data_IF_977028517457
#
_entry.id   IF_977028517457
#
_cell.length_a   1.000
_cell.length_b   1.000
_cell.length_c   1.000
_cell.angle_alpha   90.00
_cell.angle_beta   90.00
_cell.angle_gamma   90.00
#
_symmetry.space_group_name_H-M   'P 1'
#
loop_
_entity.id
_entity.type
_entity.pdbx_description
1 polymer ?
#
# COMPACT_ATOMS: atom_id res chain seq x y z
N UNK A 1 6.85 22.71 4.22
CA UNK A 1 7.60 21.66 3.98
C UNK A 1 7.55 21.06 2.66
N UNK A 2 8.63 21.24 1.96
CA UNK A 2 8.47 20.29 0.37
C UNK A 2 9.13 18.98 0.60
N UNK A 3 8.12 18.26 0.70
CA UNK A 3 8.60 16.80 0.42
C UNK A 3 9.03 16.24 -0.85
N UNK A 4 10.47 15.92 -0.51
CA UNK A 4 10.97 15.73 -1.99
C UNK A 4 11.27 14.12 -1.77
N UNK A 5 10.10 13.81 -3.04
CA UNK A 5 9.99 12.51 -2.99
C UNK A 5 10.72 11.52 -3.88
N UNK A 6 11.37 10.67 -3.51
CA UNK A 6 12.51 10.04 -4.29
C UNK A 6 12.22 8.69 -4.33
N UNK A 7 11.35 8.63 -5.58
CA UNK A 7 11.00 7.41 -6.07
C UNK A 7 12.23 6.63 -6.97
N UNK A 8 12.14 5.07 -7.44
CA UNK A 8 12.32 4.92 -8.14
C UNK A 8 11.26 4.47 -9.35
N UNK A 9 11.09 3.72 -10.71
CA UNK A 9 10.09 4.03 -11.80
C UNK A 9 10.07 2.25 -10.89
N UNK A 10 8.28 1.97 -11.14
CA UNK A 10 7.98 1.28 -10.96
C UNK A 10 8.52 -0.44 -11.90
N UNK A 11 8.66 -1.39 -11.21
CA UNK A 11 9.10 -2.50 -12.25
C UNK A 11 8.03 -3.41 -12.14
N UNK A 12 7.52 -4.35 -13.15
CA UNK A 12 6.79 -5.01 -12.98
C UNK A 12 7.53 -6.55 -12.83
N UNK A 13 6.90 -7.22 -11.73
CA UNK A 13 7.23 -8.69 -11.17
C UNK A 13 6.14 -9.88 -10.67
N UNK A 14 6.74 -10.92 -10.56
CA UNK A 14 5.46 -11.64 -9.88
C UNK A 14 5.88 -12.56 -8.32
N UNK A 15 4.83 -12.03 -7.84
CA UNK A 15 5.25 -12.19 -6.35
C UNK A 15 6.05 -13.91 -6.20
N UNK A 16 7.47 -14.03 -5.60
CA UNK A 16 7.72 -15.57 -5.89
C UNK A 16 6.73 -16.62 -4.89
N UNK A 17 6.25 -16.13 -3.85
CA UNK A 17 5.23 -16.91 -3.45
C UNK A 17 3.88 -17.46 -3.06
N UNK A 18 3.19 -16.27 -4.31
CA UNK A 18 1.57 -16.37 -4.44
C UNK A 18 1.36 -16.50 -6.20
N UNK A 19 2.69 -15.98 -6.68
CA UNK A 19 2.68 -15.58 -8.07
C UNK A 19 1.54 -14.55 -8.62
N UNK A 20 1.56 -13.95 -7.66
CA UNK A 20 0.36 -12.50 -8.03
C UNK A 20 1.50 -11.85 -8.65
N UNK A 21 0.96 -10.91 -9.70
CA UNK A 21 1.37 -9.73 -10.47
C UNK A 21 1.62 -8.45 -9.08
N UNK A 22 2.90 -8.15 -9.20
CA UNK A 22 3.44 -6.89 -8.14
C UNK A 22 4.60 -5.95 -9.09
N UNK A 23 4.27 -4.73 -8.34
CA UNK A 23 5.12 -3.66 -8.71
C UNK A 23 5.71 -3.13 -7.28
N UNK A 24 7.60 -2.88 -8.00
CA UNK A 24 8.11 -3.48 -7.24
C UNK A 24 9.33 -1.54 -7.52
N UNK A 25 9.26 -0.93 -6.16
CA UNK A 25 10.00 0.42 -6.32
C UNK A 25 10.87 0.19 -5.43
N UNK A 26 11.92 1.35 -5.03
CA UNK A 26 12.44 2.00 -4.15
C UNK A 26 11.31 3.23 -3.90
N UNK A 27 11.01 3.00 -2.64
CA UNK A 27 10.69 5.02 -2.24
C UNK A 27 11.07 5.63 -0.69
N UNK A 28 11.87 6.40 -1.00
CA UNK A 28 12.66 7.39 0.15
C UNK A 28 13.59 6.22 0.86
N UNK A 29 14.74 5.44 -0.51
CA UNK A 29 15.67 4.11 0.05
C UNK A 29 14.95 2.81 0.69
N UNK A 30 13.88 2.91 0.64
CA UNK A 30 12.42 1.85 0.79
C UNK A 30 12.45 0.79 0.43
N UNK A 31 12.44 -0.72 -0.04
CA UNK A 31 11.72 -1.48 -1.32
C UNK A 31 10.53 -1.82 -0.80
N UNK A 32 9.97 -1.28 -1.49
CA UNK A 32 8.18 -0.86 -1.57
C UNK A 32 7.68 -2.06 -2.54
N UNK A 33 6.54 -3.10 -2.06
CA UNK A 33 6.12 -3.58 -3.19
C UNK A 33 4.23 -3.76 -2.93
N UNK A 34 4.00 -3.41 -4.56
CA UNK A 34 2.64 -3.21 -4.42
C UNK A 34 1.78 -4.44 -5.05
N UNK A 35 0.34 -4.00 -5.03
CA UNK A 35 -0.23 -4.98 -6.15
C UNK A 35 -0.55 -3.93 -7.11
N UNK A 36 0.08 -5.18 -8.22
CA UNK A 36 -0.32 -4.71 -9.47
C UNK A 36 -1.50 -4.38 -10.02
N UNK A 37 -2.59 -4.78 -9.20
CA UNK A 37 -4.06 -4.16 -9.97
C UNK A 37 -4.04 -3.41 -8.54
N UNK A 38 -5.27 -2.30 -9.42
CA UNK A 38 -4.76 -0.99 -9.20
C UNK A 38 -6.63 -0.76 -8.14
N UNK A 39 -6.58 -0.54 -7.18
CA UNK A 39 -7.43 0.06 -6.67
C UNK A 39 -8.76 0.64 -6.96
N UNK A 40 -10.13 0.04 -6.93
CA UNK A 40 -11.19 0.67 -8.00
C UNK A 40 -12.02 2.12 -7.36
N UNK A 41 -11.47 2.43 -5.82
CA UNK A 41 -12.00 3.25 -5.27
C UNK A 41 -11.77 3.77 -3.88
N UNK A 42 -12.34 4.47 -3.58
CA UNK A 42 -11.58 5.04 -2.11
C UNK A 42 -12.20 3.80 -1.25
N UNK A 43 -13.38 3.25 -0.87
CA UNK A 43 -13.48 2.39 -0.47
C UNK A 43 -12.71 1.13 -0.24
N UNK A 44 -12.21 0.97 -1.16
CA UNK A 44 -11.18 -0.13 -1.17
C UNK A 44 -9.60 0.28 -0.75
N UNK A 45 -9.41 1.43 -1.00
CA UNK A 45 -8.08 1.91 -0.06
C UNK A 45 -8.57 2.44 1.54
N UNK A 46 -9.81 2.48 2.30
CA UNK A 46 -9.99 2.70 3.44
C UNK A 46 -10.18 1.09 3.97
N UNK A 47 -10.12 0.19 2.97
CA UNK A 47 -9.86 -1.23 4.05
C UNK A 47 -9.13 -1.73 3.81
N UNK A 48 -7.84 -1.28 2.78
CA UNK A 48 -6.59 -1.38 2.62
C UNK A 48 -5.58 -1.23 3.75
N UNK A 49 -6.17 0.42 4.44
CA UNK A 49 -5.85 0.91 5.57
C UNK A 49 -5.91 0.54 6.94
N UNK A 50 -7.32 -0.04 7.11
CA UNK A 50 -7.85 -1.06 8.19
C UNK A 50 -7.24 -2.02 8.48
N UNK A 51 -6.91 -2.69 7.28
CA UNK A 51 -6.22 -4.02 7.21
C UNK A 51 -4.71 -3.83 7.25
N UNK A 52 -4.05 -2.55 8.03
CA UNK A 52 -2.69 -2.36 8.14
C UNK A 52 -1.64 -2.08 6.62
N UNK A 53 -2.99 -1.91 5.68
CA UNK A 53 -1.56 -2.35 4.48
C UNK A 53 -1.64 -0.76 4.17
N UNK A 54 -0.17 -0.28 3.59
CA UNK A 54 0.39 0.72 3.54
C UNK A 54 -0.42 1.28 1.77
N UNK A 55 -0.67 2.03 1.25
CA UNK A 55 -0.96 2.51 0.46
C UNK A 55 -0.51 3.46 -0.91
N UNK A 56 -0.65 3.14 -2.29
CA UNK A 56 0.50 4.25 -2.86
C UNK A 56 -0.09 4.36 -3.84
N UNK A 57 0.39 5.33 -4.54
CA UNK A 57 0.05 6.40 -5.99
C UNK A 57 1.31 5.90 -6.91
N UNK A 58 0.77 5.29 -7.99
CA UNK A 58 1.45 4.83 -9.50
C UNK A 58 1.18 5.90 -10.10
N UNK A 59 2.36 7.11 -9.87
CA UNK A 59 2.11 8.46 -11.14
C UNK A 59 2.23 7.89 -12.80
N UNK A 60 1.53 8.74 -13.08
CA UNK A 60 1.50 8.16 -14.76
C UNK A 60 2.39 8.53 -15.59
N UNK A 61 3.21 9.84 -15.42
CA UNK A 61 4.36 10.48 -16.26
C UNK A 61 5.43 9.33 -15.80
N UNK A 62 6.02 9.66 -14.62
CA UNK A 62 7.07 8.74 -14.40
C UNK A 62 7.19 7.39 -14.03
N UNK A 63 5.75 7.04 -13.63
CA UNK A 63 5.92 5.18 -13.08
C UNK A 63 6.45 5.19 -12.03
N UNK A 64 6.08 5.71 -11.24
CA UNK A 64 7.08 6.07 -9.61
C UNK A 64 5.96 5.93 -8.61
N UNK A 65 6.38 4.96 -7.63
CA UNK A 65 4.98 4.75 -6.39
C UNK A 65 5.10 5.91 -5.42
N UNK A 66 4.39 6.41 -5.16
CA UNK A 66 4.53 7.61 -3.88
C UNK A 66 3.58 7.11 -3.11
N UNK A 67 4.07 6.87 -1.66
CA UNK A 67 3.35 6.61 -0.42
C UNK A 67 2.54 7.44 -0.64
N UNK A 68 1.03 7.09 0.06
CA UNK A 68 -0.20 7.57 0.26
C UNK A 68 -0.34 8.55 2.00
N UNK A 69 0.12 9.72 2.36
CA UNK A 69 0.15 10.11 3.76
C UNK A 69 -1.36 10.62 3.91
N UNK A 70 -1.54 10.79 5.37
CA UNK A 70 -3.04 11.52 5.23
C UNK A 70 -3.49 12.46 4.49
N UNK A 71 -2.46 13.45 4.50
CA UNK A 71 -2.33 14.83 3.52
C UNK A 71 -2.39 14.94 2.26
N UNK A 72 -1.99 13.65 1.19
CA UNK A 72 -2.27 13.30 0.05
C UNK A 72 -3.79 12.82 -0.11
N UNK A 73 -4.08 11.55 0.65
CA UNK A 73 -5.20 11.24 0.80
C UNK A 73 -6.58 12.02 0.88
N UNK A 74 -6.00 13.14 1.71
CA UNK A 74 -7.01 14.23 1.70
C UNK A 74 -7.07 15.16 0.69
N UNK A 75 -6.12 14.82 -0.12
CA UNK A 75 -5.84 15.82 -1.43
C UNK A 75 -5.81 15.24 -2.97
N UNK A 76 -6.90 13.95 -2.74
CA UNK A 76 -6.92 13.36 -3.89
C UNK A 76 -6.00 13.74 -5.36
N UNK A 77 -6.32 15.04 -5.77
CA UNK A 77 -5.83 15.60 -7.26
C UNK A 77 -4.45 16.14 -7.32
N UNK A 78 -3.84 15.96 -6.31
CA UNK A 78 -2.85 16.54 -6.61
C UNK A 78 -1.68 15.47 -6.96
N UNK A 79 -1.91 14.35 -7.09
CA UNK A 79 -1.17 13.53 -7.69
C UNK A 79 -1.87 12.50 -8.95
N UNK A 80 -1.76 12.62 -10.20
CA UNK A 80 -2.66 12.07 -11.34
C UNK A 80 -1.78 10.54 -11.01
N UNK A 81 -2.77 9.46 -10.94
CA UNK A 81 -2.01 8.36 -11.03
C UNK A 81 -3.13 6.99 -10.53
N UNK A 82 -3.05 6.11 -10.46
CA UNK A 82 -3.65 4.73 -10.19
C UNK A 82 -3.34 4.70 -8.51
N UNK A 83 -3.91 3.88 -7.68
CA UNK A 83 -3.75 3.67 -6.74
C UNK A 83 -3.45 2.48 -6.40
N UNK A 84 -2.20 1.75 -5.40
CA UNK A 84 -2.37 0.45 -5.38
C UNK A 84 -2.01 0.06 -3.61
N UNK A 85 -2.26 -0.77 -3.35
CA UNK A 85 -2.07 -1.75 -2.01
C UNK A 85 -0.91 -2.09 -2.24
N UNK A 86 0.01 -1.39 -0.82
CA UNK A 86 0.54 -2.84 -0.52
C UNK A 86 0.26 -4.12 -0.67
N UNK A 87 1.62 -5.15 -1.22
CA UNK A 87 1.45 -6.47 -1.24
C UNK A 87 1.29 -6.87 -0.59
N UNK A 88 0.19 -7.51 0.44
CA UNK A 88 0.15 -8.73 1.07
C UNK A 88 0.26 -9.88 0.79
N UNK A 89 1.18 -10.75 1.09
CA UNK A 89 0.80 -12.18 0.11
C UNK A 89 0.13 -12.86 1.05
N UNK A 90 -1.02 -13.76 0.85
CA UNK A 90 -1.95 -14.19 1.08
C UNK A 90 -1.71 -15.53 2.13
N UNK A 91 -0.81 -16.38 1.27
CA UNK A 91 0.19 -17.41 2.39
C UNK A 91 0.93 -16.83 3.23
N UNK A 92 1.44 -15.61 3.24
CA UNK A 92 1.92 -14.87 4.47
C UNK A 92 1.48 -14.09 5.79
N UNK A 93 -0.20 -14.57 4.94
CA UNK A 93 -0.82 -13.73 6.48
C UNK A 93 -0.80 -14.31 7.83
N UNK A 94 -0.13 -14.25 8.67
CA UNK A 94 -0.33 -15.07 9.64
C UNK A 94 -2.27 -14.92 10.24
N UNK A 95 -2.60 -16.07 10.49
CA UNK A 95 -4.17 -15.87 10.78
C UNK A 95 -3.93 -15.34 12.00
N UNK A 96 -4.60 -14.05 12.13
CA UNK A 96 -4.48 -13.18 12.89
C UNK A 96 -4.17 -13.41 14.60
N UNK A 97 -3.23 -13.18 14.91
CA UNK A 97 -3.25 -12.83 16.56
C UNK A 97 -4.41 -12.74 17.01
N UNK A 98 -5.42 -12.96 17.28
CA UNK A 98 -6.60 -12.61 17.96
C UNK A 98 -5.99 -12.49 19.14
N UNK A 99 -5.89 -10.91 19.74
CA UNK A 99 -5.90 -10.25 20.91
C UNK A 99 -6.82 -10.70 21.60
N UNK A 100 -6.70 -12.12 22.31
CA UNK A 100 -7.78 -12.14 23.19
C UNK A 100 -7.65 -10.91 24.07
N UNK A 101 -8.70 -9.62 24.42
CA UNK A 101 -8.28 -8.77 25.51
C UNK A 101 -9.01 -9.51 26.76
N UNK A 102 -8.33 -9.73 27.55
CA UNK A 102 -8.90 -10.48 29.11
C UNK A 102 -10.65 -9.51 29.53
N UNK A 103 -11.60 -10.14 29.02
CA UNK A 103 -12.71 -9.59 29.29
C UNK A 103 -12.50 -9.60 30.98
N UNK A 104 -12.02 -8.44 31.58
CA UNK A 104 -12.27 -7.78 33.04
C UNK A 104 -13.84 -7.93 33.57
N UNK A 105 -14.30 -8.76 34.02
CA UNK A 105 -15.67 -8.86 34.63
C UNK A 105 -15.56 -7.53 35.92
N UNK A 106 -15.93 -6.68 35.84
CA UNK A 106 -16.10 -6.13 36.56
C UNK A 106 -17.20 -6.31 38.01
N UNK A 107 -16.83 -6.98 38.95
CA UNK A 107 -18.08 -7.41 39.86
C UNK A 107 -18.20 -5.99 41.19
#
# INVERSE_FOLDING_TARGET
MRQHLISTRATQRQCPTCRTPTLHALVDGLSVTVDAAPLAGQANELDALLRNLSTYTLTIIRKELIHRTAPIIRRPRQIPGTIHAQHACPIRQPAGTQLELPFMEST
#
